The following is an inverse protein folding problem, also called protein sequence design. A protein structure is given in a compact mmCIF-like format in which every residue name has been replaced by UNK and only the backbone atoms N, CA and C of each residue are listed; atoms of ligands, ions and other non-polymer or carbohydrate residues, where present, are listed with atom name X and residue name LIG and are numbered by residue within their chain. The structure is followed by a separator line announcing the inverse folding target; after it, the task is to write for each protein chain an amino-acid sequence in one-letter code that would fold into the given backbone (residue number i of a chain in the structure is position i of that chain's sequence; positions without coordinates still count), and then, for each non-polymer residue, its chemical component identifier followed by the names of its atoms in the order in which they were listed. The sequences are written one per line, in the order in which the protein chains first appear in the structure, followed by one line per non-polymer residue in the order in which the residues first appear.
data_IF_182541424505
#
_entry.id   IF_182541424505
#
_cell.length_a   1.000
_cell.length_b   1.000
_cell.length_c   1.000
_cell.angle_alpha   90.00
_cell.angle_beta   90.00
_cell.angle_gamma   90.00
#
_symmetry.space_group_name_H-M   'P 1'
#
loop_
_entity.id
_entity.type
_entity.pdbx_description
1 polymer ?
#
# COMPACT_ATOMS: atom_id res chain seq x y z
N UNK A 1 -16.86 -25.51 9.10
CA UNK A 1 -15.62 -25.01 8.74
C UNK A 1 -15.43 -24.10 8.26
N UNK A 2 -14.53 -23.08 7.56
CA UNK A 2 -14.02 -21.76 7.38
C UNK A 2 -14.59 -21.20 5.98
N UNK A 3 -15.66 -20.50 5.51
CA UNK A 3 -16.10 -20.20 4.68
C UNK A 3 -15.09 -19.37 3.09
N UNK A 4 -14.05 -19.60 4.00
CA UNK A 4 -12.82 -18.91 2.71
C UNK A 4 -11.51 -19.63 2.63
N UNK A 5 -11.18 -19.96 1.44
CA UNK A 5 -9.84 -19.83 1.10
C UNK A 5 -8.81 -19.71 1.56
N UNK A 6 -7.87 -20.61 2.76
CA UNK A 6 -6.81 -20.40 3.03
C UNK A 6 -5.40 -20.10 2.37
N UNK A 7 -4.69 -19.11 1.70
CA UNK A 7 -4.20 -19.15 0.59
C UNK A 7 -2.14 -19.46 1.19
N UNK A 8 -1.37 -20.18 0.82
CA UNK A 8 -0.08 -20.64 0.94
C UNK A 8 0.09 -19.47 0.21
N UNK A 9 0.40 -18.43 -0.38
CA UNK A 9 0.32 -17.52 -1.13
C UNK A 9 -0.31 -16.38 -0.57
N UNK A 10 0.31 -15.21 0.06
CA UNK A 10 -0.12 -13.79 0.49
C UNK A 10 0.58 -12.70 -0.34
N UNK A 11 1.78 -13.06 -0.61
CA UNK A 11 2.96 -12.20 -1.23
C UNK A 11 2.65 -12.25 -2.97
N UNK A 12 2.39 -11.00 -3.49
CA UNK A 12 2.37 -11.05 -5.18
C UNK A 12 3.63 -10.07 -5.36
N UNK A 13 4.63 -11.27 -6.19
CA UNK A 13 5.96 -10.90 -6.28
C UNK A 13 6.09 -10.98 -7.98
N UNK A 14 6.68 -9.34 -8.49
CA UNK A 14 6.83 -9.26 -9.39
C UNK A 14 5.66 -8.86 -10.66
N UNK A 15 4.24 -8.66 -9.53
CA UNK A 15 2.76 -9.04 -10.47
C UNK A 15 2.40 -8.00 -10.94
N UNK A 16 3.03 -6.40 -11.02
CA UNK A 16 2.90 -5.06 -12.20
C UNK A 16 3.90 -4.58 -12.40
N UNK A 17 3.88 -3.89 -13.43
CA UNK A 17 5.20 -2.86 -14.22
C UNK A 17 6.11 -2.51 -13.20
N UNK A 18 5.15 -1.87 -11.87
CA UNK A 18 6.21 -0.85 -11.47
C UNK A 18 6.75 -1.59 -10.37
N UNK A 19 6.85 -3.25 -9.84
CA UNK A 19 7.39 -3.97 -8.87
C UNK A 19 8.47 -4.43 -10.01
N UNK A 20 8.11 -4.77 -11.22
CA UNK A 20 9.35 -5.38 -12.55
C UNK A 20 10.01 -3.69 -12.63
N UNK A 21 9.85 -2.96 -12.70
CA UNK A 21 11.04 -1.93 -13.03
C UNK A 21 11.54 -1.63 -11.39
N UNK A 22 11.26 -2.04 -10.27
CA UNK A 22 12.05 -2.20 -9.21
C UNK A 22 13.18 -3.24 -9.25
N UNK A 23 12.80 -4.25 -9.75
CA UNK A 23 14.10 -5.14 -10.08
C UNK A 23 15.21 -4.47 -11.01
N UNK A 24 14.93 -3.59 -11.50
CA UNK A 24 15.74 -3.12 -12.39
C UNK A 24 16.98 -2.01 -11.42
N UNK A 25 16.33 -1.62 -10.08
CA UNK A 25 16.92 -0.48 -9.41
C UNK A 25 17.20 -1.46 -8.22
N UNK A 26 17.82 -2.44 -7.77
CA UNK A 26 18.00 -3.71 -7.43
C UNK A 26 16.81 -3.85 -6.13
N UNK A 27 15.79 -4.11 -6.25
CA UNK A 27 14.58 -4.57 -5.15
C UNK A 27 13.54 -5.63 -5.95
N UNK A 28 13.51 -6.31 -5.28
CA UNK A 28 12.67 -7.70 -5.41
C UNK A 28 11.30 -7.45 -4.55
N UNK A 29 9.74 -6.88 -4.84
CA UNK A 29 8.86 -6.51 -3.86
C UNK A 29 8.44 -7.77 -4.06
N UNK A 30 7.60 -7.69 -2.91
CA UNK A 30 6.46 -8.51 -2.06
C UNK A 30 5.03 -7.95 -2.14
N UNK A 31 4.01 -7.70 -2.24
CA UNK A 31 3.18 -7.36 -1.56
C UNK A 31 1.92 -7.81 -1.81
N UNK A 32 1.60 -7.55 -0.38
CA UNK A 32 -0.04 -8.13 0.01
C UNK A 32 -1.01 -7.63 -0.21
N UNK A 33 -2.04 -8.02 -0.62
CA UNK A 33 -3.26 -7.37 -1.07
C UNK A 33 -4.16 -8.22 -0.83
N UNK A 34 -4.84 -7.80 0.93
CA UNK A 34 -6.73 -7.87 0.88
C UNK A 34 -7.14 -6.67 0.49
N UNK A 35 -8.90 -7.01 0.48
CA UNK A 35 -10.14 -6.69 0.49
C UNK A 35 -9.93 -5.00 1.01
N UNK A 36 -10.26 -3.99 0.18
CA UNK A 36 -10.26 -2.57 0.91
C UNK A 36 -11.60 -1.96 1.60
N UNK A 37 -11.26 -1.35 2.69
CA UNK A 37 -12.79 -0.58 3.30
C UNK A 37 -13.53 -2.18 3.63
N UNK A 38 -14.66 -2.05 3.82
CA UNK A 38 -15.95 -2.88 4.05
C UNK A 38 -16.44 -4.07 2.61
N UNK A 39 -15.50 -3.94 2.13
CA UNK A 39 -15.56 -5.18 1.05
C UNK A 39 -16.05 -6.31 1.89
N UNK A 40 -15.59 -7.27 2.77
CA UNK A 40 -16.03 -7.70 4.05
C UNK A 40 -16.67 -6.82 4.87
N UNK A 41 -17.19 -8.00 5.57
CA UNK A 41 -17.49 -7.51 7.15
C UNK A 41 -16.71 -6.90 7.93
N UNK A 42 -15.14 -7.39 7.46
CA UNK A 42 -13.98 -6.22 8.32
C UNK A 42 -13.91 -5.02 7.74
N UNK A 43 -13.28 -3.96 8.31
CA UNK A 43 -13.05 -2.65 7.81
C UNK A 43 -10.97 -3.04 8.01
N UNK A 44 -10.45 -2.75 6.37
CA UNK A 44 -9.49 -2.69 6.15
C UNK A 44 -8.87 -1.30 5.79
N UNK A 45 -9.57 -0.17 5.95
CA UNK A 45 -9.18 1.16 5.55
C UNK A 45 -10.29 2.31 6.17
N UNK A 46 -9.73 2.33 7.51
CA UNK A 46 -10.75 3.28 8.87
C UNK A 46 -10.65 4.76 7.93
N UNK A 47 -10.18 5.01 7.60
CA UNK A 47 -10.32 6.30 6.51
C UNK A 47 -10.92 6.70 4.62
N UNK A 48 -11.68 5.24 4.65
CA UNK A 48 -11.64 5.24 2.82
C UNK A 48 -13.11 5.98 2.80
N UNK A 49 -13.97 6.34 3.70
CA UNK A 49 -14.97 7.18 3.48
C UNK A 49 -14.60 8.30 3.77
N UNK A 50 -13.90 8.92 4.55
CA UNK A 50 -13.63 10.02 5.40
C UNK A 50 -12.60 11.04 3.89
N UNK A 51 -11.93 9.97 3.32
CA UNK A 51 -11.14 10.40 2.38
C UNK A 51 -11.81 10.31 0.71
N UNK A 52 -12.91 9.58 0.63
CA UNK A 52 -13.66 9.39 -0.24
C UNK A 52 -13.06 8.62 -1.81
N UNK A 53 -12.20 7.63 -0.98
CA UNK A 53 -11.08 6.96 -1.71
C UNK A 53 -11.43 5.54 -2.07
N UNK A 54 -12.79 4.86 -1.51
CA UNK A 54 -13.55 3.96 -1.84
C UNK A 54 -13.88 3.03 -3.17
N UNK A 55 -14.18 4.59 -4.02
CA UNK A 55 -15.50 4.12 -5.50
C UNK A 55 -14.10 4.27 -6.08
N UNK A 56 -12.91 4.61 -5.74
CA UNK A 56 -11.73 5.29 -6.80
C UNK A 56 -10.60 4.10 -6.95
N UNK A 57 -10.75 3.40 -5.37
CA UNK A 57 -9.69 2.58 -5.15
C UNK A 57 -9.23 1.45 -6.32
N UNK A 58 -7.70 1.40 -6.22
CA UNK A 58 -7.02 0.26 -7.23
C UNK A 58 -7.96 -1.24 -7.66
N UNK A 59 -8.45 -1.06 -6.38
CA UNK A 59 -9.17 -2.44 -6.30
C UNK A 59 -9.64 -2.94 -7.63
N UNK A 60 -10.78 -1.86 -8.35
CA UNK A 60 -10.70 -2.36 -9.91
C UNK A 60 -10.14 -2.01 -11.22
N UNK A 61 -8.73 -1.69 -10.79
CA UNK A 61 -7.85 -1.64 -11.73
C UNK A 61 -6.85 -2.43 -12.47
N UNK A 62 -6.77 -2.37 -12.93
CA UNK A 62 -6.07 -3.48 -13.90
C UNK A 62 -6.41 -4.65 -13.64
N UNK A 63 -5.10 -6.04 -13.41
CA UNK A 63 -5.35 -7.72 -13.02
C UNK A 63 -6.98 -7.23 -12.22
N UNK A 64 -6.59 -6.26 -10.84
CA UNK A 64 -7.52 -6.13 -9.72
C UNK A 64 -9.34 -6.14 -9.96
N UNK A 65 -9.65 -5.84 -11.17
CA UNK A 65 -10.77 -5.50 -11.91
C UNK A 65 -11.43 -7.44 -12.36
N UNK A 66 -10.39 -8.11 -12.19
CA UNK A 66 -10.93 -9.40 -12.48
C UNK A 66 -11.27 -10.59 -11.37
N UNK A 67 -12.48 -11.22 -11.37
CA UNK A 67 -13.46 -11.82 -10.13
C UNK A 67 -12.57 -12.87 -9.05
N UNK A 68 -11.52 -13.15 -9.69
CA UNK A 68 -10.57 -14.51 -9.13
C UNK A 68 -9.83 -13.42 -8.79
N UNK A 69 -9.17 -12.36 -8.71
CA UNK A 69 -8.58 -11.74 -8.37
C UNK A 69 -9.58 -11.14 -6.78
N UNK A 70 -10.45 -10.72 -6.93
CA UNK A 70 -11.36 -10.06 -5.90
C UNK A 70 -11.26 -11.06 -4.49
N UNK A 71 -11.76 -12.14 -5.26
CA UNK A 71 -12.21 -13.08 -4.40
C UNK A 71 -10.96 -13.75 -3.64
N UNK A 72 -9.60 -13.88 -4.19
CA UNK A 72 -8.53 -13.81 -3.74
C UNK A 72 -8.40 -12.79 -2.60
N UNK A 73 -8.52 -11.86 -2.82
CA UNK A 73 -8.36 -10.63 -1.83
C UNK A 73 -9.35 -10.88 -0.41
N UNK A 74 -10.38 -11.04 -0.81
CA UNK A 74 -11.59 -11.19 -0.06
C UNK A 74 -11.58 -12.57 1.02
N UNK A 75 -10.80 -13.77 0.28
CA UNK A 75 -10.41 -15.26 1.46
C UNK A 75 -9.07 -14.43 2.22
N UNK A 76 -8.46 -13.84 1.43
CA UNK A 76 -7.04 -13.76 2.26
C UNK A 76 -7.58 -12.43 3.48
N UNK A 77 -8.76 -12.02 3.21
CA UNK A 77 -8.84 -10.47 4.31
C UNK A 77 -10.13 -11.31 5.37
N UNK A 78 -10.47 -12.58 4.91
CA UNK A 78 -11.41 -12.77 6.07
C UNK A 78 -10.50 -14.26 7.01
N UNK A 79 -9.12 -14.18 6.24
CA UNK A 79 -8.02 -15.55 6.77
C UNK A 79 -7.32 -14.81 7.93
N UNK A 80 -6.72 -13.40 7.57
CA UNK A 80 -6.33 -12.68 8.74
C UNK A 80 -7.08 -11.90 9.61
N UNK A 81 -8.54 -11.99 9.52
CA UNK A 81 -9.06 -11.91 10.45
C UNK A 81 -10.05 -12.93 11.24
N UNK A 82 -9.95 -14.26 10.78
CA UNK A 82 -10.89 -15.66 11.26
C UNK A 82 -9.48 -16.54 11.71
N UNK A 83 -8.27 -16.41 11.07
CA UNK A 83 -7.57 -17.42 11.38
C UNK A 83 -5.88 -16.50 12.01
N UNK A 84 -5.91 -15.68 12.82
CA UNK A 84 -4.81 -14.95 12.62
C UNK A 84 -3.40 -15.50 12.50
N UNK A 85 -3.14 -16.16 13.74
CA UNK A 85 -2.23 -17.19 13.93
C UNK A 85 -1.74 -17.63 12.89
N UNK A 86 -2.59 -18.47 12.22
CA UNK A 86 -1.83 -19.47 10.56
C UNK A 86 -2.17 -18.73 9.56
N UNK A 87 -2.42 -17.23 9.64
CA UNK A 87 -2.05 -16.27 8.80
C UNK A 87 -0.74 -15.96 8.54
N UNK A 88 -0.55 -15.41 9.81
CA UNK A 88 1.28 -14.53 9.89
C UNK A 88 1.80 -15.90 10.30
N UNK A 89 1.58 -17.15 10.23
CA UNK A 89 3.20 -18.45 10.54
C UNK A 89 2.84 -18.10 8.68
N UNK A 90 2.31 -18.18 7.85
CA UNK A 90 2.28 -17.94 6.18
C UNK A 90 2.41 -16.66 5.84
N UNK A 91 2.51 -15.57 6.67
CA UNK A 91 3.24 -14.42 6.10
C UNK A 91 4.43 -14.40 5.96
N UNK A 92 5.09 -14.92 6.96
CA UNK A 92 6.39 -15.08 7.82
C UNK A 92 7.40 -16.09 6.50
N UNK A 93 6.43 -17.09 6.39
CA UNK A 93 7.00 -18.02 5.51
C UNK A 93 6.98 -17.55 4.30
N UNK A 94 6.35 -16.80 3.65
CA UNK A 94 6.32 -15.96 2.54
C UNK A 94 7.64 -14.82 2.55
N UNK A 95 7.81 -14.15 3.37
CA UNK A 95 8.41 -12.96 3.88
C UNK A 95 10.21 -13.90 3.65
N UNK A 96 10.18 -14.74 4.28
CA UNK A 96 11.54 -15.57 4.43
C UNK A 96 11.95 -16.21 2.63
N UNK A 97 10.78 -16.83 2.06
CA UNK A 97 10.86 -17.15 0.80
C UNK A 97 11.01 -16.12 -0.55
N UNK A 98 10.54 -14.79 -0.05
CA UNK A 98 10.96 -13.70 -0.77
C UNK A 98 12.17 -13.08 -0.38
N UNK A 99 12.83 -13.26 0.73
CA UNK A 99 14.61 -13.00 1.23
C UNK A 99 15.48 -14.03 0.05
N UNK A 100 15.00 -15.44 0.13
CA UNK A 100 15.69 -16.14 -0.25
C UNK A 100 15.75 -15.81 -2.11
N UNK A 101 14.72 -15.84 -2.36
CA UNK A 101 14.35 -15.25 -3.91
C UNK A 101 15.07 -14.13 -4.37
N UNK A 102 15.24 -13.02 -3.55
CA UNK A 102 15.94 -11.86 -3.79
C UNK A 102 17.39 -12.28 -3.87
N UNK A 103 18.20 -12.54 -2.96
CA UNK A 103 19.19 -13.10 -2.17
C UNK A 103 19.84 -13.87 -3.94
N UNK A 104 19.30 -14.83 -4.17
CA UNK A 104 19.51 -15.74 -5.66
C UNK A 104 19.08 -14.62 -6.70
N UNK A 105 19.00 -13.69 -7.09
CA UNK A 105 18.67 -12.78 -8.04
C UNK A 105 19.88 -11.69 -7.38
N UNK A 106 20.54 -12.10 -6.43
CA UNK A 106 21.08 -10.37 -6.41
C UNK A 106 20.65 -9.17 -5.86
N UNK A 107 19.22 -9.25 -5.73
CA UNK A 107 18.23 -8.16 -5.12
C UNK A 107 18.33 -8.34 -3.68
N UNK A 108 17.88 -6.92 -3.23
CA UNK A 108 17.59 -6.59 -2.29
C UNK A 108 15.65 -6.59 -1.54
N UNK A 109 15.53 -7.46 -0.47
CA UNK A 109 13.76 -7.90 -0.61
C UNK A 109 13.29 -6.84 -0.08
N UNK A 110 11.99 -6.42 -0.59
CA UNK A 110 11.01 -5.45 -0.42
C UNK A 110 9.74 -5.97 -0.07
N UNK A 111 9.35 -5.04 0.88
CA UNK A 111 7.90 -5.84 1.19
C UNK A 111 6.40 -4.82 1.21
N UNK A 112 5.43 -4.63 1.06
CA UNK A 112 4.55 -3.88 0.78
C UNK A 112 2.98 -4.82 1.42
N UNK A 113 2.65 -4.36 2.08
CA UNK A 113 1.66 -5.05 3.49
C UNK A 113 0.54 -4.43 3.01
N UNK A 114 0.04 -3.02 2.57
CA UNK A 114 -1.10 -2.44 2.31
C UNK A 114 -1.28 -2.23 1.05
N UNK A 115 -1.24 -3.01 -0.14
CA UNK A 115 -1.33 -2.96 -1.37
C UNK A 115 -2.21 -2.32 -1.94
N UNK A 116 -3.77 -2.65 -1.01
CA UNK A 116 -5.29 -2.18 -0.77
C UNK A 116 -5.84 -2.34 0.22
N UNK A 117 -4.79 -2.26 1.41
CA UNK A 117 -5.58 -2.13 2.62
C UNK A 117 -4.97 -0.60 3.74
N UNK A 118 -4.99 -0.32 4.43
CA UNK A 118 -4.92 0.55 4.99
C UNK A 118 -4.39 -0.20 6.68
N UNK A 119 -3.74 -1.05 7.05
CA UNK A 119 -3.78 -1.77 8.46
C UNK A 119 -2.52 -0.91 8.98
N UNK A 120 -2.66 -0.75 10.27
CA UNK A 120 -1.59 -0.51 11.28
C UNK A 120 -0.59 -1.58 11.79
N UNK A 121 -0.08 -2.19 10.26
CA UNK A 121 0.84 -3.38 10.86
C UNK A 121 1.82 -3.28 12.35
N UNK A 122 2.45 -1.92 12.45
CA UNK A 122 3.38 -1.34 13.93
C UNK A 122 2.20 -2.06 14.84
N UNK A 123 1.23 -2.22 14.84
CA UNK A 123 0.17 -3.16 16.11
C UNK A 123 -0.72 -4.06 15.87
N UNK A 124 0.51 -4.84 15.34
CA UNK A 124 -0.10 -6.55 14.91
C UNK A 124 0.65 -6.91 15.60
N UNK A 125 0.78 -7.67 16.44
CA UNK A 125 1.57 -8.34 17.27
C UNK A 125 1.49 -10.01 17.41
N UNK A 126 2.73 -10.73 17.04
CA UNK A 126 2.73 -12.05 16.16
C UNK A 126 3.91 -12.81 17.29
N UNK A 127 3.81 -13.74 18.10
CA UNK A 127 4.71 -14.48 18.87
C UNK A 127 5.52 -13.55 19.37
N UNK A 128 5.16 -12.44 20.38
CA UNK A 128 6.02 -11.49 21.17
C UNK A 128 6.39 -10.10 20.35
N UNK A 129 6.77 -10.10 18.88
CA UNK A 129 7.19 -8.94 17.95
C UNK A 129 6.28 -8.51 17.03
N UNK A 130 6.42 -7.37 16.55
CA UNK A 130 6.04 -6.95 14.97
C UNK A 130 6.57 -7.74 13.68
N UNK A 131 5.80 -7.72 12.93
CA UNK A 131 6.52 -8.31 11.24
C UNK A 131 7.65 -7.49 11.15
N UNK A 132 7.89 -6.14 11.61
CA UNK A 132 9.61 -5.43 11.28
C UNK A 132 10.45 -5.81 12.30
N UNK A 133 9.96 -5.91 13.14
CA UNK A 133 11.28 -6.64 14.40
C UNK A 133 11.69 -8.05 14.19
N UNK A 134 10.59 -9.25 13.55
CA UNK A 134 11.15 -9.99 13.26
C UNK A 134 11.64 -10.24 11.92
N UNK A 135 12.12 -9.30 11.02
CA UNK A 135 12.81 -9.08 9.78
C UNK A 135 13.74 -7.37 9.84
N UNK A 136 14.40 -7.61 10.64
CA UNK A 136 15.11 -6.32 10.39
C UNK A 136 15.61 -5.60 9.49
N UNK A 137 16.17 -6.73 8.39
CA UNK A 137 17.25 -6.24 7.22
C UNK A 137 15.93 -6.05 6.41
N UNK A 138 14.48 -6.57 6.51
CA UNK A 138 13.79 -5.89 5.33
C UNK A 138 13.38 -4.75 5.20
N UNK A 139 13.76 -4.19 3.88
CA UNK A 139 12.63 -2.96 3.86
C UNK A 139 10.81 -3.18 3.71
N UNK A 140 10.38 -2.62 4.56
CA UNK A 140 9.16 -2.64 4.43
C UNK A 140 8.16 -0.49 4.03
N UNK A 141 7.51 -0.59 3.40
CA UNK A 141 6.88 0.66 2.76
C UNK A 141 5.32 0.33 2.44
N UNK A 142 4.71 1.47 2.62
CA UNK A 142 3.31 1.31 2.43
C UNK A 142 2.94 3.05 2.22
N UNK A 143 0.81 2.88 1.81
CA UNK A 143 0.51 4.22 1.86
C UNK A 143 -0.22 4.03 2.41
N UNK A 144 -0.64 5.45 3.03
CA UNK A 144 -1.51 5.42 4.34
C UNK A 144 -2.50 6.80 4.44
N UNK A 145 -3.51 6.78 4.88
CA UNK A 145 -4.78 7.72 4.80
C UNK A 145 -4.66 8.38 6.14
N UNK A 146 -3.80 7.70 7.43
CA UNK A 146 -3.75 8.04 8.54
C UNK A 146 -2.17 8.53 8.90
N UNK A 147 -2.41 9.78 8.93
CA UNK A 147 -1.32 11.54 9.54
C UNK A 147 -0.96 10.69 10.72
N UNK A 148 -1.77 10.14 12.05
CA UNK A 148 -1.70 9.80 13.17
C UNK A 148 -0.71 8.83 13.58
N UNK A 149 -0.17 8.01 12.94
CA UNK A 149 0.94 6.68 13.02
C UNK A 149 2.13 7.41 13.24
N UNK A 150 2.35 7.28 14.33
CA UNK A 150 3.75 7.22 15.11
C UNK A 150 4.51 5.85 15.59
N UNK A 151 5.80 6.41 16.67
CA UNK A 151 6.48 5.51 16.83
C UNK A 151 6.80 3.81 15.43
N UNK A 152 7.23 4.48 14.51
CA UNK A 152 7.27 3.44 13.27
C UNK A 152 8.41 2.85 13.48
N UNK A 153 8.66 1.33 13.12
CA UNK A 153 9.90 1.05 12.83
C UNK A 153 10.42 1.44 11.92
N UNK A 154 12.14 1.56 12.71
CA UNK A 154 13.16 2.29 11.37
C UNK A 154 12.65 1.28 9.83
N UNK A 155 12.71 0.54 9.61
CA UNK A 155 12.73 -0.29 8.26
C UNK A 155 11.38 0.00 8.20
N UNK A 156 10.32 0.62 8.28
CA UNK A 156 8.78 0.72 7.61
C UNK A 156 8.63 2.22 7.32
N UNK A 157 8.72 2.25 5.88
CA UNK A 157 8.60 4.33 5.51
C UNK A 157 7.30 4.13 4.98
N UNK A 158 6.50 4.76 5.32
CA UNK A 158 5.02 5.18 5.39
C UNK A 158 4.89 7.10 3.99
N UNK A 159 4.00 6.33 3.05
CA UNK A 159 3.90 7.70 2.10
C UNK A 159 2.58 7.86 2.32
N UNK A 160 2.14 9.29 3.10
CA UNK A 160 0.58 9.28 2.73
C UNK A 160 -0.38 9.97 1.66
N UNK A 161 -0.83 9.29 1.66
CA UNK A 161 -1.97 9.22 0.24
C UNK A 161 -2.76 10.08 0.89
N UNK A 162 -2.90 11.15 -0.09
CA UNK A 162 -3.63 12.53 -0.40
C UNK A 162 -4.99 12.40 -1.03
N UNK A 163 -5.72 13.66 -0.30
CA UNK A 163 -7.13 13.26 -1.19
C UNK A 163 -7.76 15.25 -0.66
N UNK A 164 -7.67 15.44 -1.86
CA UNK A 164 -8.36 16.72 -2.28
C UNK A 164 -9.92 17.22 -1.35
N UNK A 165 -10.49 16.31 -1.14
CA UNK A 165 -11.98 15.88 -0.66
C UNK A 165 -12.00 17.50 0.62
N UNK A 166 -12.61 18.44 0.70
CA UNK A 166 -12.99 19.13 1.75
C UNK A 166 -12.47 18.45 3.38
N UNK A 167 -13.37 17.52 3.88
CA UNK A 167 -13.31 17.18 5.19
C UNK A 167 -12.09 16.00 5.28
N UNK A 168 -11.29 15.90 4.24
CA UNK A 168 -9.78 15.65 4.62
C UNK A 168 -9.21 16.35 4.61
N UNK A 169 -9.13 17.72 4.30
CA UNK A 169 -8.21 18.62 4.27
C UNK A 169 -7.27 18.89 5.92
N UNK A 170 -7.33 18.79 7.12
CA UNK A 170 -7.06 18.40 8.64
C UNK A 170 -5.90 17.44 8.18
N UNK A 171 -6.27 15.98 7.71
CA UNK A 171 -5.61 15.02 8.10
C UNK A 171 -4.37 15.51 6.52
N UNK A 172 -4.59 16.35 5.10
CA UNK A 172 -3.77 16.71 4.61
C UNK A 172 -2.43 17.42 5.50
N UNK A 173 -3.27 18.66 6.35
CA UNK A 173 -2.22 19.65 7.17
C UNK A 173 -1.59 19.00 7.67
N UNK A 174 -2.14 17.54 8.49
CA UNK A 174 -1.09 17.03 9.74
C UNK A 174 -0.22 16.34 8.96
N UNK A 175 -0.59 15.81 7.99
CA UNK A 175 0.66 15.06 7.12
C UNK A 175 1.94 16.08 6.54
N UNK A 176 1.58 16.98 5.98
CA UNK A 176 2.27 18.56 5.68
C UNK A 176 3.31 19.04 6.94
N UNK A 177 2.07 19.24 8.17
CA UNK A 177 3.43 19.81 8.80
C UNK A 177 4.12 18.59 9.72
N UNK A 178 4.16 17.47 9.54
CA UNK A 178 4.76 16.43 10.08
C UNK A 178 6.24 15.84 8.99
N UNK A 179 6.17 17.00 7.56
CA UNK A 179 6.79 16.94 7.04
C UNK A 179 6.86 15.50 5.90
N UNK A 180 5.86 14.51 6.02
CA UNK A 180 5.40 13.51 5.23
C UNK A 180 5.76 13.32 3.58
N UNK A 181 6.00 12.64 3.11
CA UNK A 181 6.16 12.18 1.75
C UNK A 181 4.61 12.02 1.27
N UNK A 182 3.98 13.00 0.57
CA UNK A 182 2.42 12.48 -0.24
C UNK A 182 2.24 12.16 -1.26
N UNK A 183 1.33 11.03 -1.59
CA UNK A 183 0.99 10.55 -2.72
C UNK A 183 0.17 11.27 -3.46
N UNK A 184 0.18 12.12 -4.28
CA UNK A 184 -0.88 12.49 -5.40
C UNK A 184 -1.73 12.32 -6.24
N UNK A 185 -2.96 12.02 -6.76
CA UNK A 185 -3.53 10.84 -8.01
C UNK A 185 -3.68 12.50 -8.76
N UNK A 186 -3.85 12.57 -9.96
CA UNK A 186 -4.09 13.49 -10.63
C UNK A 186 -4.58 12.81 -11.56
N UNK A 187 -5.69 13.77 -12.49
CA UNK A 187 -6.54 13.00 -13.51
C UNK A 187 -6.23 12.52 -14.62
N UNK A 188 -5.09 12.98 -15.25
CA UNK A 188 -4.35 12.76 -16.37
C UNK A 188 -2.77 12.90 -15.93
N UNK A 189 -1.96 11.84 -17.18
CA UNK A 189 -0.35 11.79 -16.84
C UNK A 189 0.05 13.07 -17.09
N UNK A 190 -0.64 13.99 -17.97
CA UNK A 190 -0.08 15.27 -18.50
C UNK A 190 -0.60 16.22 -17.60
N UNK A 191 -0.99 15.97 -16.86
CA UNK A 191 -1.38 17.07 -15.93
C UNK A 191 -0.71 17.12 -14.54
N UNK A 192 -0.25 16.28 -14.41
CA UNK A 192 0.96 16.19 -12.88
C UNK A 192 2.30 17.76 -12.84
N UNK A 193 1.39 18.04 -12.43
CA UNK A 193 2.31 19.37 -12.52
C UNK A 193 4.11 19.33 -11.78
N UNK A 194 5.17 19.85 -11.69
CA UNK A 194 6.35 19.88 -11.18
C UNK A 194 6.03 20.68 -9.81
N UNK A 195 5.79 21.32 -9.49
CA UNK A 195 4.97 21.94 -8.36
C UNK A 195 3.50 22.02 -7.96
N UNK A 196 3.03 21.07 -7.06
CA UNK A 196 1.48 21.42 -6.30
C UNK A 196 1.86 21.74 -4.54
N UNK A 197 0.73 22.52 -4.36
CA UNK A 197 0.67 23.63 -3.08
C UNK A 197 2.07 24.01 -2.59
N UNK A 198 2.72 24.28 -3.12
CA UNK A 198 4.36 25.09 -3.14
C UNK A 198 5.71 23.79 -2.93
N UNK A 199 4.82 22.62 -2.85
CA UNK A 199 5.79 21.53 -2.83
C UNK A 199 6.22 20.42 -4.33
N UNK A 200 7.35 20.04 -4.44
CA UNK A 200 7.81 19.76 -5.67
C UNK A 200 7.44 18.72 -5.61
N UNK A 201 7.25 17.91 -6.57
CA UNK A 201 6.17 16.83 -7.61
C UNK A 201 7.48 16.10 -7.84
N UNK A 202 7.44 14.93 -7.83
CA UNK A 202 8.35 13.58 -8.28
C UNK A 202 7.26 12.75 -9.10
N UNK A 203 7.99 12.05 -10.19
CA UNK A 203 6.96 11.26 -10.85
C UNK A 203 6.92 9.78 -10.31
N UNK A 204 5.64 9.31 -9.98
CA UNK A 204 5.35 8.15 -8.85
C UNK A 204 5.58 6.63 -10.15
N UNK A 205 5.88 6.97 -10.89
CA UNK A 205 5.74 6.19 -12.57
C UNK A 205 6.97 5.57 -12.76
N UNK A 206 8.25 6.06 -12.43
CA UNK A 206 9.47 5.49 -12.57
C UNK A 206 9.48 4.14 -11.94
N UNK A 207 9.21 3.93 -10.73
CA UNK A 207 9.05 2.55 -9.77
C UNK A 207 8.38 2.88 -8.93
N UNK A 208 7.93 1.69 -7.89
CA UNK A 208 6.98 2.10 -6.90
C UNK A 208 8.22 1.72 -5.25
N UNK A 209 9.24 1.68 -5.66
CA UNK A 209 10.47 1.66 -4.36
C UNK A 209 10.31 3.12 -3.69
N UNK A 210 9.01 3.65 -3.00
CA UNK A 210 8.91 4.73 -2.50
C UNK A 210 9.68 5.00 -1.16
N UNK A 211 10.54 4.01 -0.42
CA UNK A 211 11.33 4.88 0.81
C UNK A 211 12.71 5.39 0.08
N UNK A 212 12.81 4.90 -1.22
CA UNK A 212 13.95 5.54 -1.82
C UNK A 212 13.78 7.18 -2.30
N UNK A 213 12.32 7.72 -2.56
CA UNK A 213 12.10 9.04 -3.10
C UNK A 213 12.29 9.97 -1.22
N UNK A 214 12.42 10.92 -1.04
CA UNK A 214 12.88 11.78 -0.13
C UNK A 214 11.35 12.54 0.32
N UNK A 215 11.36 12.17 1.75
CA UNK A 215 10.71 12.82 2.35
C UNK A 215 10.36 14.45 2.18
N UNK A 216 8.88 15.07 2.34
CA UNK A 216 8.57 16.61 1.99
C UNK A 216 8.46 16.30 0.98
N UNK A 217 8.05 15.49 0.05
CA UNK A 217 7.63 15.87 -1.49
C UNK A 217 6.39 15.03 -1.90
N UNK A 218 6.39 15.47 -2.96
CA UNK A 218 4.92 15.27 -3.38
C UNK A 218 5.03 13.78 -4.63
N UNK A 219 4.31 12.62 -4.35
CA UNK A 219 4.72 11.79 -5.61
C UNK A 219 3.16 11.83 -6.67
N UNK A 220 3.95 12.29 -7.79
CA UNK A 220 2.30 12.40 -8.98
C UNK A 220 2.37 11.21 -9.45
N UNK A 221 1.01 10.71 -9.26
CA UNK A 221 0.48 9.37 -9.61
C UNK A 221 -0.51 10.02 -11.08
N UNK A 222 -1.10 9.17 -11.86
CA UNK A 222 -2.40 9.59 -12.11
C UNK A 222 -3.17 8.34 -12.44
N UNK A 223 -5.06 8.92 -12.93
CA UNK A 223 -5.62 7.90 -12.11
C UNK A 223 -5.72 6.49 -13.08
N UNK A 224 -6.08 5.42 -12.66
CA UNK A 224 -6.30 4.29 -13.52
C UNK A 224 -7.98 4.05 -12.88
N UNK A 225 -8.57 3.27 -13.38
CA UNK A 225 -9.45 2.39 -12.98
C UNK A 225 -10.42 3.53 -12.91
N UNK A 226 -11.58 2.95 -11.81
CA UNK A 226 -12.64 3.47 -11.73
C UNK A 226 -11.93 5.59 -11.20
N UNK A 227 -11.12 5.64 -10.51
CA UNK A 227 -10.19 6.87 -10.02
C UNK A 227 -10.18 7.88 -11.79
N UNK A 228 -10.35 7.16 -12.77
CA UNK A 228 -10.33 8.00 -13.86
C UNK A 228 -11.52 8.55 -13.85
N UNK A 229 -12.78 8.09 -13.36
CA UNK A 229 -14.16 8.73 -13.32
C UNK A 229 -14.56 9.21 -12.09
N UNK A 230 -13.53 9.76 -10.90
CA UNK A 230 -13.78 10.39 -9.63
C UNK A 230 -14.39 11.57 -9.84
N UNK A 231 -15.58 12.37 -9.07
CA UNK A 231 -16.11 13.22 -8.95
C UNK A 231 -15.89 13.50 -7.33
N UNK A 232 -14.84 13.28 -6.11
CA UNK A 232 -15.74 12.96 -5.10
C UNK A 232 -14.61 14.01 -4.71
N UNK A 233 -13.58 14.35 -5.28
CA UNK A 233 -12.03 15.13 -5.22
C UNK A 233 -11.00 14.52 -4.53
N UNK A 234 -11.52 12.87 -4.54
CA UNK A 234 -10.32 12.60 -4.37
C UNK A 234 -8.83 12.45 -5.10
N UNK A 235 -9.15 12.49 -6.77
CA UNK A 235 -8.48 12.56 -7.67
C UNK A 235 -8.47 14.27 -7.96
N UNK A 236 -7.57 14.85 -7.99
CA UNK A 236 -6.86 16.17 -8.55
C UNK A 236 -7.08 16.55 -9.85
N UNK A 237 -7.69 17.44 -10.24
CA UNK A 237 -7.97 18.21 -11.44
C UNK A 237 -6.67 19.10 -12.39
#
# INVERSE_FOLDING_TARGET
MSTFKKSTNLLSISADSKTIKGEKIGYLTGILYLAPANTTKYNTCSMAHKAQCAVACLYSAGRGAFSNVQQSRIDKTLYFFEARDEFMNTLFKNIKALIKKAEAKGLKPLVRLNGTSDIRWESVPFEGATIFEAFPDVQFYDYTKDANRKDLPSNYDLTFSYSGVESFKPYVFRAQSKGMRMAVVFRKESSIPTVFRGINVVSGDNSDVRHLDHQGVIVGLYAKGAAKRDQTGFVVN
#
